data_IF_447925104240
#
_entry.id   IF_447925104240
#
_cell.length_a   1.000
_cell.length_b   1.000
_cell.length_c   1.000
_cell.angle_alpha   90.00
_cell.angle_beta   90.00
_cell.angle_gamma   90.00
#
_symmetry.space_group_name_H-M   'P 1'
#
loop_
_entity.id
_entity.type
_entity.pdbx_description
1 polymer ?
#
# COMPACT_ATOMS: atom_id res chain seq x y z
N UNK A 1 -8.98 -24.37 4.51
CA UNK A 1 -9.68 -23.61 3.90
C UNK A 1 -11.04 -24.74 3.50
N UNK A 2 -10.34 -25.57 2.47
CA UNK A 2 -11.81 -26.23 1.89
C UNK A 2 -12.45 -26.81 3.18
N UNK A 3 -12.01 -27.14 4.33
CA UNK A 3 -12.81 -28.37 4.85
C UNK A 3 -13.70 -26.99 6.24
N UNK A 4 -13.89 -26.01 5.76
CA UNK A 4 -14.67 -25.08 6.00
C UNK A 4 -13.99 -24.12 7.66
N UNK A 5 -12.23 -24.54 7.85
CA UNK A 5 -11.73 -23.59 8.95
C UNK A 5 -10.85 -22.53 8.42
N UNK A 6 -11.42 -21.57 8.54
CA UNK A 6 -10.30 -19.84 8.64
C UNK A 6 -9.22 -20.46 8.86
N UNK A 7 -8.00 -20.41 8.10
CA UNK A 7 -7.12 -20.34 8.41
C UNK A 7 -6.04 -19.43 7.87
N UNK A 8 -5.60 -18.46 9.12
CA UNK A 8 -4.38 -17.42 9.04
C UNK A 8 -2.85 -17.92 9.00
N UNK A 9 -2.54 -17.05 7.53
CA UNK A 9 -0.85 -17.99 7.45
C UNK A 9 0.23 -16.38 7.00
N UNK A 10 1.05 -16.62 6.91
CA UNK A 10 2.32 -15.79 6.24
C UNK A 10 2.71 -16.41 5.26
N UNK A 11 3.28 -15.47 4.34
CA UNK A 11 3.68 -15.72 2.86
C UNK A 11 4.68 -14.59 2.63
N UNK A 12 6.23 -14.78 2.18
CA UNK A 12 6.81 -14.03 1.85
C UNK A 12 6.86 -13.72 0.29
N UNK A 13 6.34 -12.51 0.06
CA UNK A 13 5.81 -12.06 -1.02
C UNK A 13 6.17 -10.41 -0.86
N UNK A 14 6.37 -9.45 -1.93
CA UNK A 14 6.25 -8.11 -2.41
C UNK A 14 5.37 -7.56 -1.89
N UNK A 15 4.01 -7.78 -2.30
CA UNK A 15 2.46 -7.50 -2.29
C UNK A 15 1.81 -8.02 -2.41
N UNK A 16 0.38 -7.90 -2.29
CA UNK A 16 -0.95 -8.84 -1.57
C UNK A 16 -1.16 -9.40 -2.91
N UNK A 17 -0.77 -8.95 -4.40
CA UNK A 17 -1.01 -9.59 -5.29
C UNK A 17 -0.35 -10.75 -6.04
N UNK A 18 1.27 -10.78 -5.34
CA UNK A 18 2.46 -11.49 -5.53
C UNK A 18 2.12 -12.95 -4.73
N UNK A 19 0.92 -13.04 -4.20
CA UNK A 19 0.73 -14.08 -3.09
C UNK A 19 0.16 -15.28 -4.38
N UNK A 20 -0.95 -14.86 -4.88
CA UNK A 20 -1.05 -15.26 -5.92
C UNK A 20 -0.44 -16.26 -6.86
N UNK A 21 0.87 -15.29 -7.62
CA UNK A 21 1.84 -16.05 -8.25
C UNK A 21 2.60 -16.79 -7.10
N UNK A 22 2.70 -16.86 -5.52
CA UNK A 22 3.73 -17.71 -5.33
C UNK A 22 3.07 -18.72 -4.99
N UNK A 23 1.70 -18.96 -4.79
CA UNK A 23 0.84 -20.08 -4.68
C UNK A 23 0.67 -20.71 -5.86
N UNK A 24 0.81 -20.17 -6.61
CA UNK A 24 0.97 -21.01 -8.25
C UNK A 24 2.58 -22.00 -8.82
N UNK A 25 3.21 -20.62 -8.25
CA UNK A 25 5.10 -21.45 -8.44
C UNK A 25 5.23 -22.89 -6.96
N UNK A 26 4.18 -22.93 -5.77
CA UNK A 26 4.54 -24.10 -5.22
C UNK A 26 3.55 -24.87 -5.47
N UNK A 27 2.80 -24.89 -6.36
CA UNK A 27 1.57 -25.72 -7.42
C UNK A 27 0.25 -26.15 -6.84
N UNK A 28 0.05 -25.00 -5.58
CA UNK A 28 -2.01 -24.61 -5.79
C UNK A 28 -2.13 -24.35 -7.20
N UNK A 29 -3.00 -25.50 -7.62
CA UNK A 29 -4.08 -25.05 -8.85
C UNK A 29 -4.94 -23.65 -8.69
N UNK A 30 -5.31 -22.89 -9.82
CA UNK A 30 -5.72 -21.55 -10.24
C UNK A 30 -7.21 -21.78 -9.22
N UNK A 31 -7.80 -22.70 -9.22
CA UNK A 31 -8.86 -23.45 -8.91
C UNK A 31 -9.20 -22.69 -7.39
N UNK A 32 -8.05 -23.59 -6.97
CA UNK A 32 -7.98 -23.80 -5.39
C UNK A 32 -7.60 -22.33 -5.20
N UNK A 33 -7.05 -22.14 -5.67
CA UNK A 33 -6.39 -20.35 -4.68
C UNK A 33 -7.72 -19.27 -5.13
N UNK A 34 -8.23 -19.83 -6.24
CA UNK A 34 -9.76 -18.99 -5.96
C UNK A 34 -10.51 -19.14 -5.23
N UNK A 35 -10.94 -20.34 -5.08
CA UNK A 35 -11.87 -21.42 -3.94
C UNK A 35 -11.83 -20.48 -2.59
N UNK A 36 -10.24 -21.08 -2.47
CA UNK A 36 -10.13 -20.85 -0.64
C UNK A 36 -9.21 -19.30 -0.37
N UNK A 37 -8.84 -18.95 -1.05
CA UNK A 37 -7.65 -17.53 -0.78
C UNK A 37 -8.75 -16.46 -0.60
N UNK A 38 -9.41 -15.98 0.48
CA UNK A 38 -10.48 -14.92 0.93
C UNK A 38 -9.60 -13.89 0.75
N UNK A 39 -8.62 -13.31 1.71
CA UNK A 39 -8.13 -12.10 1.61
C UNK A 39 -6.93 -11.99 1.47
N UNK A 40 -5.93 -11.40 0.66
CA UNK A 40 -4.73 -11.48 0.78
C UNK A 40 -4.05 -9.61 1.49
N UNK A 41 -3.35 -9.84 2.90
CA UNK A 41 -2.72 -8.54 3.37
C UNK A 41 -0.85 -7.96 3.13
N UNK A 42 -0.49 -6.95 2.68
CA UNK A 42 0.60 -6.47 2.79
C UNK A 42 0.94 -5.30 3.71
N UNK A 43 1.91 -5.75 4.60
CA UNK A 43 1.62 -4.45 5.42
C UNK A 43 3.24 -3.82 5.40
N UNK A 44 3.92 -2.77 5.42
CA UNK A 44 5.14 -1.95 5.57
C UNK A 44 5.11 -0.94 6.56
N UNK A 45 5.97 -1.30 7.19
CA UNK A 45 6.27 -0.14 8.46
C UNK A 45 6.61 1.17 7.86
N UNK A 46 6.45 2.58 8.13
CA UNK A 46 7.03 3.97 7.95
C UNK A 46 6.99 4.50 9.10
N UNK A 47 7.81 5.63 9.46
CA UNK A 47 8.39 6.33 10.38
C UNK A 47 7.25 7.31 10.65
N UNK A 48 6.42 7.60 11.43
CA UNK A 48 5.53 8.66 11.65
C UNK A 48 6.87 10.18 11.91
N UNK A 49 6.14 10.97 11.79
CA UNK A 49 6.74 12.49 11.97
C UNK A 49 6.45 12.39 13.87
N UNK A 50 7.41 13.34 14.23
CA UNK A 50 7.26 13.45 15.70
C UNK A 50 6.16 14.68 16.01
N UNK A 51 5.22 14.34 16.85
CA UNK A 51 4.10 15.58 17.15
C UNK A 51 4.44 16.57 18.01
N UNK A 52 5.67 16.61 18.38
CA UNK A 52 6.38 17.80 19.52
C UNK A 52 6.90 18.57 18.70
N UNK A 53 7.53 18.28 17.48
CA UNK A 53 8.74 19.39 16.62
C UNK A 53 8.08 19.01 14.75
N UNK A 54 6.68 19.08 14.67
CA UNK A 54 6.29 18.64 13.50
C UNK A 54 5.69 20.12 13.19
N UNK A 55 5.84 20.55 11.84
CA UNK A 55 6.07 21.95 11.57
C UNK A 55 5.22 22.13 10.43
N UNK A 56 3.86 22.38 10.36
CA UNK A 56 2.77 22.22 9.21
C UNK A 56 3.32 23.12 7.97
N UNK A 57 3.14 22.18 6.71
CA UNK A 57 3.53 23.47 5.90
C UNK A 57 2.90 22.83 4.29
N UNK A 58 2.69 23.32 2.87
CA UNK A 58 2.51 23.10 1.85
C UNK A 58 3.29 22.41 1.63
N UNK A 59 2.79 21.55 0.68
CA UNK A 59 3.92 20.75 -0.66
C UNK A 59 4.66 21.37 -1.55
N UNK A 60 5.61 21.04 -1.85
CA UNK A 60 6.79 22.16 -2.75
C UNK A 60 6.60 21.11 -4.25
N UNK A 61 6.78 21.56 -5.12
CA UNK A 61 6.44 21.24 -6.23
C UNK A 61 7.14 19.86 -6.67
N UNK A 62 8.67 19.87 -6.06
CA UNK A 62 9.05 18.27 -6.07
C UNK A 62 8.22 17.55 -5.76
N UNK A 63 7.82 17.60 -4.56
CA UNK A 63 6.76 16.30 -3.88
C UNK A 63 5.33 16.38 -4.62
N UNK A 64 5.15 17.30 -5.08
CA UNK A 64 3.69 17.09 -5.96
C UNK A 64 3.97 16.45 -7.40
N UNK A 65 4.84 16.56 -7.64
CA UNK A 65 5.86 15.74 -9.17
C UNK A 65 5.77 14.14 -8.71
N UNK A 66 6.84 14.11 -7.40
CA UNK A 66 6.66 12.79 -7.02
C UNK A 66 5.49 11.94 -6.65
N UNK A 67 4.71 12.57 -5.95
CA UNK A 67 3.42 11.99 -5.75
C UNK A 67 2.11 11.84 -6.86
N UNK A 68 2.45 13.00 -8.05
CA UNK A 68 1.52 13.24 -9.17
C UNK A 68 2.10 11.72 -10.09
N UNK A 69 3.43 11.54 -9.95
CA UNK A 69 4.04 10.34 -10.63
C UNK A 69 3.45 9.14 -9.74
N UNK A 70 3.52 9.22 -8.81
CA UNK A 70 3.12 7.67 -8.29
C UNK A 70 1.44 7.30 -8.59
N UNK A 71 0.76 8.70 -8.53
CA UNK A 71 -0.81 8.59 -8.70
C UNK A 71 -0.77 8.35 -10.08
N UNK A 72 -0.21 8.60 -10.92
CA UNK A 72 -0.39 8.40 -12.41
C UNK A 72 -0.20 6.91 -12.70
N UNK A 73 0.89 6.29 -12.26
CA UNK A 73 1.06 5.23 -12.51
C UNK A 73 0.22 3.76 -11.56
N UNK A 74 -0.44 4.29 -10.96
CA UNK A 74 -2.20 3.59 -10.14
C UNK A 74 -3.15 3.98 -10.90
N UNK A 75 -3.24 4.96 -11.69
CA UNK A 75 -4.63 5.79 -12.22
C UNK A 75 -5.04 6.30 -11.57
N UNK A 76 -4.86 7.27 -10.43
CA UNK A 76 -5.29 8.04 -9.25
C UNK A 76 -4.88 9.36 -9.64
N UNK A 77 -5.75 10.34 -9.47
CA UNK A 77 -5.48 11.94 -9.65
C UNK A 77 -5.39 11.89 -8.49
N UNK A 78 -4.20 12.83 -7.51
CA UNK A 78 -4.38 13.39 -6.20
C UNK A 78 -4.45 14.84 -6.56
N UNK A 79 -5.55 15.17 -5.61
CA UNK A 79 -5.93 16.66 -4.98
C UNK A 79 -5.07 17.15 -4.20
N UNK A 80 -4.18 18.42 -4.02
CA UNK A 80 -3.67 18.54 -3.17
C UNK A 80 -4.07 20.21 -2.49
N UNK A 81 -5.67 20.02 -3.16
CA UNK A 81 -6.44 21.63 -2.23
C UNK A 81 -6.58 20.98 -1.32
N UNK A 82 -6.08 21.92 0.02
CA UNK A 82 -6.29 22.20 1.07
C UNK A 82 -5.14 20.94 2.06
N UNK A 83 -4.41 20.44 1.34
CA UNK A 83 -3.44 19.45 1.96
C UNK A 83 -2.26 20.11 2.48
N UNK A 84 -1.63 19.58 3.43
CA UNK A 84 -0.80 19.57 3.59
C UNK A 84 0.11 18.51 4.44
N UNK A 85 1.66 18.69 4.66
CA UNK A 85 2.75 17.88 5.10
C UNK A 85 3.40 18.65 6.19
N UNK A 86 4.55 18.08 6.46
CA UNK A 86 5.09 18.22 7.98
C UNK A 86 6.34 18.22 7.62
N UNK A 87 7.07 19.07 7.91
CA UNK A 87 8.85 19.46 8.11
C UNK A 87 8.84 18.91 10.07
N UNK A 88 9.97 18.30 9.82
CA UNK A 88 10.38 18.13 11.28
C UNK A 88 11.82 18.75 11.77
N UNK A 89 11.92 19.12 12.67
CA UNK A 89 13.48 19.98 13.18
C UNK A 89 14.27 19.12 14.06
N UNK A 90 14.04 17.89 14.75
CA UNK A 90 14.16 17.44 15.72
C UNK A 90 14.00 18.16 17.10
N UNK A 91 13.94 17.47 18.54
CA UNK A 91 13.88 18.10 19.35
C UNK A 91 14.29 16.26 20.40
N UNK A 92 14.11 16.81 21.95
CA UNK A 92 14.79 15.92 22.79
C UNK A 92 13.76 14.98 22.56
N UNK A 93 12.10 15.05 22.62
CA UNK A 93 11.08 14.22 22.91
C UNK A 93 11.87 12.81 21.80
N UNK A 94 11.78 13.28 20.43
CA UNK A 94 12.32 12.06 19.64
C UNK A 94 14.05 11.69 19.34
N UNK A 95 14.45 12.41 20.44
CA UNK A 95 16.33 12.47 20.09
C UNK A 95 16.65 12.93 19.08
N UNK A 96 15.78 13.83 17.92
CA UNK A 96 16.74 14.92 17.29
C UNK A 96 16.40 13.92 15.78
N UNK A 97 16.02 12.73 16.26
CA UNK A 97 15.31 12.39 14.87
C UNK A 97 14.35 12.89 14.13
N UNK A 98 13.33 13.39 14.50
CA UNK A 98 12.47 14.37 14.07
C UNK A 98 11.09 13.39 13.63
N UNK A 99 11.38 11.81 14.15
CA UNK A 99 10.83 11.15 14.12
C UNK A 99 9.99 10.46 15.32
N UNK A 100 8.95 10.00 15.48
CA UNK A 100 8.69 9.00 16.70
C UNK A 100 7.53 7.93 16.70
N UNK A 101 7.19 6.62 17.12
CA UNK A 101 6.73 5.73 16.65
C UNK A 101 7.24 5.36 14.74
N UNK A 102 6.06 4.23 14.79
CA UNK A 102 5.88 3.77 13.30
C UNK A 102 4.28 3.80 13.22
N UNK A 103 3.84 3.62 11.71
CA UNK A 103 2.27 3.39 11.72
C UNK A 103 2.43 2.29 10.49
N UNK A 104 1.73 1.40 10.50
CA UNK A 104 1.54 0.47 9.51
C UNK A 104 0.80 1.02 8.38
N UNK A 105 1.59 0.92 6.45
CA UNK A 105 0.65 1.09 5.49
C UNK A 105 -0.10 -0.31 4.99
N UNK A 106 -1.36 -0.36 4.82
CA UNK A 106 -1.31 -1.74 4.41
C UNK A 106 -1.96 -1.66 2.90
N UNK A 107 -2.13 -3.06 2.08
CA UNK A 107 -2.29 -3.36 1.04
C UNK A 107 -2.87 -4.40 1.18
N UNK A 108 -4.84 -4.51 0.52
CA UNK A 108 -5.26 -5.90 0.74
C UNK A 108 -5.97 -5.72 -0.49
N UNK A 109 -5.76 -7.11 -1.00
CA UNK A 109 -6.78 -7.36 -1.91
C UNK A 109 -7.65 -8.58 -1.74
N UNK A 110 -8.93 -8.44 -1.90
CA UNK A 110 -9.99 -9.19 -1.15
C UNK A 110 -10.42 -10.27 -2.51
N UNK A 111 -10.46 -11.20 -2.41
CA UNK A 111 -10.82 -12.39 -3.53
C UNK A 111 -12.46 -12.18 -4.13
N UNK A 112 -12.43 -10.96 -4.43
CA UNK A 112 -13.99 -10.44 -5.26
C UNK A 112 -14.55 -11.90 -6.24
N UNK A 113 -15.23 -11.76 -6.80
CA UNK A 113 -15.83 -12.54 -7.73
C UNK A 113 -15.01 -12.60 -9.20
N UNK A 114 -14.83 -10.75 -9.83
CA UNK A 114 -14.03 -10.99 -10.94
C UNK A 114 -13.03 -10.96 -10.51
N UNK A 115 -12.20 -11.13 -9.22
CA UNK A 115 -10.52 -11.65 -9.05
C UNK A 115 -10.68 -13.12 -9.47
N UNK A 116 -11.53 -13.85 -8.71
CA UNK A 116 -11.24 -15.30 -8.73
C UNK A 116 -11.51 -15.42 -10.32
N UNK A 117 -12.38 -14.84 -11.02
CA UNK A 117 -12.69 -15.12 -12.37
C UNK A 117 -11.12 -15.19 -13.68
N UNK A 118 -10.35 -14.18 -12.78
CA UNK A 118 -9.18 -13.85 -13.07
C UNK A 118 -8.32 -14.92 -12.93
N UNK A 119 -8.34 -15.24 -11.54
CA UNK A 119 -7.22 -15.90 -11.58
C UNK A 119 -7.81 -17.29 -11.86
N UNK A 120 -8.60 -17.79 -11.80
CA UNK A 120 -9.38 -19.22 -13.08
C UNK A 120 -8.82 -19.42 -14.27
N UNK A 121 -9.20 -17.98 -15.02
CA UNK A 121 -8.55 -17.97 -16.58
C UNK A 121 -7.06 -17.89 -16.47
N UNK A 122 -5.85 -17.91 -15.32
CA UNK A 122 -4.72 -18.01 -15.87
C UNK A 122 -4.21 -16.53 -15.50
N UNK A 123 -4.86 -15.58 -15.70
CA UNK A 123 -4.27 -14.14 -16.23
C UNK A 123 -3.32 -13.90 -15.11
N UNK A 124 -2.32 -12.61 -16.08
CA UNK A 124 -1.17 -12.31 -15.17
C UNK A 124 -1.56 -11.40 -14.36
N UNK A 125 -0.32 -11.10 -13.11
CA UNK A 125 -0.14 -10.14 -12.15
C UNK A 125 -1.20 -9.30 -12.40
N UNK A 126 -0.70 -8.70 -13.42
CA UNK A 126 -0.77 -7.39 -14.50
C UNK A 126 -2.36 -7.09 -14.20
N UNK A 127 -2.98 -8.20 -14.91
CA UNK A 127 -4.36 -7.63 -14.96
C UNK A 127 -5.54 -8.20 -14.03
N UNK A 128 -4.94 -8.88 -13.05
CA UNK A 128 -5.09 -8.98 -11.43
C UNK A 128 -5.13 -7.31 -10.35
N UNK A 129 -4.07 -6.78 -11.17
CA UNK A 129 -3.86 -5.68 -10.81
C UNK A 129 -4.91 -4.29 -10.78
N UNK A 130 -4.83 -4.11 -12.36
CA UNK A 130 -5.99 -3.51 -12.58
C UNK A 130 -6.78 -3.59 -12.11
N UNK A 131 -7.84 -5.10 -12.00
CA UNK A 131 -9.53 -5.19 -11.85
C UNK A 131 -9.03 -4.70 -10.02
N UNK A 132 -8.29 -5.12 -9.02
CA UNK A 132 -8.39 -4.63 -7.71
C UNK A 132 -8.16 -3.53 -7.80
N UNK A 133 -7.34 -2.68 -8.55
CA UNK A 133 -7.40 -0.68 -8.69
C UNK A 133 -8.83 -0.58 -9.01
N UNK A 134 -9.13 -1.29 -10.00
CA UNK A 134 -10.60 -0.54 -10.32
C UNK A 134 -11.75 -0.92 -9.49
N UNK A 135 -11.52 -1.82 -7.99
CA UNK A 135 -12.48 -2.33 -7.71
C UNK A 135 -12.07 -1.24 -6.19
N UNK A 136 -10.85 -1.14 -5.81
CA UNK A 136 -10.91 -0.46 -4.84
C UNK A 136 -10.59 0.79 -4.83
N UNK A 137 -10.75 1.51 -6.26
CA UNK A 137 -10.73 3.33 -6.21
C UNK A 137 -10.91 3.98 -4.96
N UNK A 138 -12.00 3.90 -4.30
CA UNK A 138 -12.64 4.35 -2.80
C UNK A 138 -11.63 4.45 -1.56
N UNK A 139 -11.01 2.99 -1.32
CA UNK A 139 -10.02 2.75 -0.75
C UNK A 139 -8.11 3.87 -1.00
N UNK A 140 -7.96 3.67 -1.76
CA UNK A 140 -6.80 4.22 -2.45
C UNK A 140 -6.76 5.59 -1.96
N UNK A 141 -7.72 6.40 -1.92
CA UNK A 141 -7.69 8.09 -1.92
C UNK A 141 -7.57 8.47 -0.42
N UNK A 142 -8.27 7.24 0.82
CA UNK A 142 -8.54 7.73 1.99
C UNK A 142 -6.85 7.23 2.97
N UNK A 143 -6.27 6.22 1.92
CA UNK A 143 -4.79 5.71 2.11
C UNK A 143 -4.06 6.70 1.84
N UNK A 144 -3.88 7.79 0.78
CA UNK A 144 -2.50 8.41 0.08
C UNK A 144 -2.85 9.88 1.01
N UNK A 145 -4.38 10.03 1.99
CA UNK A 145 -3.95 11.36 2.41
C UNK A 145 -3.48 10.93 3.67
N UNK A 146 -3.80 9.76 4.26
CA UNK A 146 -3.33 9.29 5.48
C UNK A 146 -1.60 8.89 5.75
N UNK A 147 -1.27 8.30 5.01
CA UNK A 147 0.06 8.28 4.68
C UNK A 147 0.96 9.65 4.36
N UNK A 148 0.74 10.48 3.23
CA UNK A 148 1.11 11.21 3.09
C UNK A 148 1.44 12.65 4.56
N UNK A 149 0.26 12.85 4.88
CA UNK A 149 0.47 13.80 6.35
C UNK A 149 1.32 12.93 7.23
N UNK A 150 1.57 11.84 7.36
CA UNK A 150 2.18 11.30 8.63
C UNK A 150 3.90 11.16 8.39
N UNK A 151 4.12 11.35 6.80
CA UNK A 151 5.34 10.96 6.24
C UNK A 151 6.17 12.28 5.94
N UNK A 152 6.91 12.20 6.83
CA UNK A 152 8.12 13.65 6.83
C UNK A 152 8.75 13.61 5.50
N UNK A 153 9.46 14.81 4.73
CA UNK A 153 9.83 14.60 3.35
C UNK A 153 11.46 14.10 3.06
N UNK A 154 11.47 13.31 4.41
CA UNK A 154 12.60 12.05 4.09
C UNK A 154 12.40 10.80 3.67
N UNK A 155 10.79 10.51 3.25
CA UNK A 155 11.00 9.28 3.14
C UNK A 155 9.71 8.99 1.67
N UNK A 156 9.57 9.92 1.05
CA UNK A 156 8.76 10.15 -0.19
C UNK A 156 9.98 8.87 -0.94
N UNK A 157 11.29 9.08 -0.56
CA UNK A 157 11.79 8.41 -1.89
C UNK A 157 11.83 6.57 -1.08
N UNK A 158 11.97 6.44 0.26
CA UNK A 158 11.33 5.43 0.45
C UNK A 158 10.14 4.71 0.30
N UNK A 159 9.50 5.43 0.04
CA UNK A 159 8.51 4.67 -0.45
C UNK A 159 8.41 4.21 -2.21
N UNK A 160 8.98 5.37 -2.66
CA UNK A 160 9.20 4.94 -3.84
C UNK A 160 10.11 3.83 -4.40
N UNK A 161 10.95 3.98 -3.70
CA UNK A 161 11.90 2.51 -3.14
C UNK A 161 11.36 1.52 -3.42
N UNK A 162 10.24 1.32 -2.34
CA UNK A 162 9.43 0.06 -1.76
C UNK A 162 8.69 -0.17 -3.14
N UNK A 163 8.19 0.76 -3.50
CA UNK A 163 7.15 0.25 -4.99
C UNK A 163 8.02 0.40 -6.15
N UNK A 164 8.97 -0.02 -6.39
CA UNK A 164 10.28 -0.54 -7.79
C UNK A 164 10.03 -2.08 -7.43
#
# INVERSE_FOLDING_TARGET
>A
GQTGHYVLSTIHTIDSIEVITRLRKIGVSDYDIASTLATSLSQRLVRKVCPKCAVKREYTEEEKNIINGIAKKYGVEYDFTGKYTYDTVGCQYCNDSGFYGRIGIFEILDMSEAIKELVIKGESSLEIRKKAMEEGRNLAEERYDNLYQNIGKGRLRDVEDSLK
#
